data_IF_012124317929
#
_entry.id   IF_012124317929
#
_cell.length_a   1.000
_cell.length_b   1.000
_cell.length_c   1.000
_cell.angle_alpha   90.00
_cell.angle_beta   90.00
_cell.angle_gamma   90.00
#
_symmetry.space_group_name_H-M   'P 1'
#
loop_
_entity.id
_entity.type
_entity.pdbx_description
1 polymer ?
#
# COMPACT_ATOMS: atom_id res chain seq x y z
N UNK A 1 -14.40 17.50 0.31
CA UNK A 1 -13.40 17.88 -0.49
C UNK A 1 -12.86 18.81 0.07
N UNK A 2 -13.47 20.42 0.26
CA UNK A 2 -13.19 21.49 0.97
C UNK A 2 -13.04 21.48 2.33
N UNK A 3 -13.57 20.76 3.08
CA UNK A 3 -13.21 20.22 4.30
C UNK A 3 -12.33 19.56 4.65
N UNK A 4 -11.53 18.50 3.90
CA UNK A 4 -10.38 17.82 4.14
C UNK A 4 -9.02 19.09 4.15
N UNK A 5 -9.25 19.54 2.81
CA UNK A 5 -7.91 21.17 2.60
C UNK A 5 -8.35 21.60 3.45
N UNK A 6 -9.25 22.24 4.44
CA UNK A 6 -9.75 23.08 5.52
C UNK A 6 -8.92 22.82 6.75
N UNK A 7 -9.14 21.12 6.57
CA UNK A 7 -8.37 20.30 7.82
C UNK A 7 -7.07 20.02 7.60
N UNK A 8 -6.57 19.95 6.35
CA UNK A 8 -5.05 20.09 6.23
C UNK A 8 -4.16 21.52 6.32
N UNK A 9 -5.05 22.48 5.74
CA UNK A 9 -4.37 23.77 5.88
C UNK A 9 -4.16 24.15 7.14
N UNK A 10 -5.14 24.00 8.54
CA UNK A 10 -4.91 23.73 9.45
C UNK A 10 -3.69 23.25 10.39
N UNK A 11 -3.46 22.06 9.63
CA UNK A 11 -2.35 21.25 10.14
C UNK A 11 -1.22 21.83 9.56
N UNK A 12 -1.20 22.67 8.45
CA UNK A 12 0.28 23.47 8.44
C UNK A 12 0.08 24.18 8.82
N UNK A 13 -0.64 25.23 9.29
CA UNK A 13 -0.70 26.41 9.90
C UNK A 13 0.00 25.77 11.03
N UNK A 14 -0.52 24.65 12.25
CA UNK A 14 0.10 24.59 13.19
C UNK A 14 1.36 23.82 13.34
N UNK A 15 1.71 23.28 11.95
CA UNK A 15 3.07 23.14 11.73
C UNK A 15 4.06 24.12 11.36
N UNK A 16 3.46 25.54 11.23
CA UNK A 16 4.52 26.39 11.08
C UNK A 16 4.70 26.83 12.25
N UNK A 17 3.54 27.62 12.81
CA UNK A 17 3.99 28.18 14.64
C UNK A 17 4.58 26.93 15.44
N UNK A 18 4.84 25.60 15.46
CA UNK A 18 5.93 25.29 16.00
C UNK A 18 7.10 25.53 15.10
N UNK A 19 6.91 25.65 14.05
CA UNK A 19 8.66 25.77 13.48
C UNK A 19 8.80 26.66 13.04
N UNK A 20 8.22 27.56 13.55
CA UNK A 20 8.37 29.29 14.13
C UNK A 20 9.17 29.15 15.34
N UNK A 21 8.22 29.03 16.02
CA UNK A 21 8.47 28.60 18.01
C UNK A 21 10.06 28.10 17.73
N UNK A 22 10.14 26.77 17.52
CA UNK A 22 11.71 25.98 16.99
C UNK A 22 12.60 26.85 16.61
N UNK A 23 12.38 27.53 15.67
CA UNK A 23 13.55 29.01 15.01
C UNK A 23 13.64 29.82 16.05
N UNK A 24 12.79 29.95 16.79
CA UNK A 24 12.99 31.08 17.74
C UNK A 24 13.79 30.44 18.53
N UNK A 25 13.19 29.30 19.32
CA UNK A 25 13.76 29.10 20.75
C UNK A 25 15.62 28.30 19.95
N UNK A 26 15.80 27.94 18.88
CA UNK A 26 17.26 27.99 18.79
C UNK A 26 17.98 29.27 18.17
N UNK A 27 18.79 29.44 19.45
CA UNK A 27 19.85 30.72 19.73
C UNK A 27 20.85 29.76 18.91
N UNK A 28 21.81 31.61 18.62
CA UNK A 28 22.94 31.28 17.82
C UNK A 28 23.82 30.17 17.62
N UNK A 29 23.60 28.66 17.08
CA UNK A 29 24.66 27.87 17.23
C UNK A 29 24.95 27.09 15.79
N UNK A 30 26.26 26.18 15.65
CA UNK A 30 26.76 25.71 14.40
C UNK A 30 25.64 24.76 13.84
N UNK A 31 24.47 24.66 15.39
CA UNK A 31 23.16 23.27 14.31
C UNK A 31 22.49 24.40 13.67
N UNK A 32 22.09 25.42 13.76
CA UNK A 32 20.93 26.35 13.15
C UNK A 32 20.96 25.60 11.89
N UNK A 33 22.38 25.90 10.98
CA UNK A 33 21.94 25.43 9.69
C UNK A 33 21.53 23.76 9.33
N UNK A 34 21.82 22.99 10.11
CA UNK A 34 21.48 21.73 9.88
C UNK A 34 19.43 21.84 10.05
N UNK A 35 19.46 22.27 11.53
CA UNK A 35 17.97 22.21 11.56
C UNK A 35 16.97 23.41 10.85
N UNK A 36 17.47 24.54 10.49
CA UNK A 36 16.86 25.07 9.00
C UNK A 36 16.78 24.47 7.88
N UNK A 37 17.91 23.71 7.19
CA UNK A 37 17.67 22.79 6.10
C UNK A 37 16.40 21.78 6.53
N UNK A 38 16.28 20.91 7.56
CA UNK A 38 15.72 19.93 8.11
C UNK A 38 13.97 20.49 7.91
N UNK A 39 14.03 21.95 8.40
CA UNK A 39 12.79 22.42 8.85
C UNK A 39 12.29 22.81 7.51
N UNK A 40 13.10 23.01 6.47
CA UNK A 40 12.56 22.79 4.86
C UNK A 40 12.11 21.99 4.33
N UNK A 41 12.75 20.83 4.61
CA UNK A 41 12.73 19.77 4.51
C UNK A 41 11.74 19.15 5.02
N UNK A 42 11.08 19.21 6.09
CA UNK A 42 9.90 18.72 7.25
C UNK A 42 8.78 19.48 6.20
N UNK A 43 9.20 21.18 6.20
CA UNK A 43 8.16 21.68 5.56
C UNK A 43 7.46 21.16 4.26
N UNK A 44 8.65 20.64 2.84
CA UNK A 44 8.32 19.96 1.95
C UNK A 44 7.72 18.87 2.17
N UNK A 45 7.86 18.02 2.80
CA UNK A 45 6.96 16.84 3.58
C UNK A 45 5.62 16.70 3.58
N UNK A 46 5.37 18.02 5.02
CA UNK A 46 3.96 18.03 4.83
C UNK A 46 3.35 18.51 4.03
N UNK A 47 3.68 19.77 2.95
CA UNK A 47 3.21 20.03 1.79
C UNK A 47 3.28 19.01 0.92
N UNK A 48 3.97 17.89 0.84
CA UNK A 48 4.10 16.72 -0.24
C UNK A 48 2.49 15.60 0.14
N UNK A 49 2.14 16.19 1.45
CA UNK A 49 0.83 15.03 1.68
C UNK A 49 -0.20 15.53 1.05
N UNK A 50 -0.74 16.34 0.90
CA UNK A 50 -2.09 17.19 0.14
C UNK A 50 -1.80 16.91 -1.39
N UNK A 51 -0.60 17.14 -1.75
CA UNK A 51 0.17 17.39 -3.02
C UNK A 51 0.03 15.61 -3.53
N UNK A 52 0.07 14.94 -2.76
CA UNK A 52 -0.08 13.17 -2.96
C UNK A 52 -1.62 13.12 -3.29
N UNK A 53 -2.10 13.79 -1.91
CA UNK A 53 -3.85 13.27 -1.92
C UNK A 53 -4.75 14.19 -3.03
N UNK A 54 -4.13 15.40 -3.87
CA UNK A 54 -4.72 16.28 -4.89
C UNK A 54 -4.11 15.36 -6.38
N UNK A 55 -3.04 14.40 -6.14
CA UNK A 55 -2.81 14.40 -7.63
C UNK A 55 -3.41 12.71 -8.13
N UNK A 56 -4.37 12.10 -7.25
CA UNK A 56 -5.01 11.10 -7.48
C UNK A 56 -4.18 10.05 -7.48
N UNK A 57 -2.76 10.10 -6.93
CA UNK A 57 -1.78 8.80 -6.88
C UNK A 57 -1.90 8.21 -5.92
N UNK A 58 -2.75 8.69 -5.31
CA UNK A 58 -3.72 7.60 -4.18
C UNK A 58 -4.70 6.59 -4.63
N UNK A 59 -5.64 6.65 -5.68
CA UNK A 59 -6.33 5.96 -6.80
C UNK A 59 -5.53 5.31 -7.35
N UNK A 60 -4.23 5.62 -8.10
CA UNK A 60 -3.33 4.63 -9.10
C UNK A 60 -2.84 3.60 -7.85
N UNK A 61 -2.15 3.93 -7.06
CA UNK A 61 -1.60 3.17 -5.86
C UNK A 61 -2.60 2.26 -5.35
N UNK A 62 -3.73 2.77 -4.99
CA UNK A 62 -4.80 1.73 -4.79
C UNK A 62 -5.39 0.98 -5.64
N UNK A 63 -5.61 0.98 -7.28
CA UNK A 63 -5.81 0.20 -8.24
C UNK A 63 -4.52 -0.96 -8.46
N UNK A 64 -3.22 -0.50 -8.47
CA UNK A 64 -1.98 -1.26 -8.30
C UNK A 64 -2.10 -2.14 -6.77
N UNK A 65 -2.32 -1.89 -5.78
CA UNK A 65 -2.11 -2.91 -5.02
C UNK A 65 -3.44 -4.00 -4.75
N UNK A 66 -4.84 -3.34 -5.23
CA UNK A 66 -5.68 -4.20 -5.90
C UNK A 66 -5.62 -5.39 -6.49
N UNK A 67 -5.21 -4.62 -8.06
CA UNK A 67 -4.47 -5.81 -9.01
C UNK A 67 -3.32 -7.09 -8.49
N UNK A 68 -2.30 -6.36 -7.68
CA UNK A 68 -1.70 -7.21 -7.14
C UNK A 68 -2.21 -8.45 -6.25
N UNK A 69 -3.09 -8.27 -5.55
CA UNK A 69 -3.98 -9.03 -4.21
C UNK A 69 -4.69 -9.92 -4.81
N UNK A 70 -5.58 -9.30 -6.57
CA UNK A 70 -6.12 -10.09 -6.89
C UNK A 70 -5.15 -11.32 -8.11
N UNK A 71 -4.21 -10.86 -8.49
CA UNK A 71 -2.74 -12.23 -8.97
C UNK A 71 -2.80 -12.91 -8.55
N UNK A 72 -2.64 -12.80 -6.89
CA UNK A 72 -2.39 -13.33 -5.79
C UNK A 72 -3.14 -14.26 -5.24
N UNK A 73 -4.69 -13.40 -5.31
CA UNK A 73 -5.92 -14.46 -5.25
C UNK A 73 -6.30 -15.50 -5.94
N UNK A 74 -6.47 -15.09 -7.49
CA UNK A 74 -6.43 -15.94 -8.51
C UNK A 74 -5.04 -17.28 -8.70
N UNK A 75 -4.11 -16.83 -8.40
CA UNK A 75 -2.99 -18.17 -7.81
C UNK A 75 -3.17 -19.16 -7.28
N UNK A 76 -3.52 -18.62 -5.96
CA UNK A 76 -4.26 -19.70 -4.82
C UNK A 76 -5.23 -20.48 -5.44
N UNK A 77 -6.06 -20.26 -6.04
CA UNK A 77 -7.27 -20.40 -6.68
C UNK A 77 -7.12 -21.82 -7.85
N UNK A 78 -6.39 -21.05 -8.29
CA UNK A 78 -5.37 -22.34 -9.88
C UNK A 78 -4.82 -23.11 -9.08
N UNK A 79 -3.76 -23.08 -8.09
CA UNK A 79 -3.54 -24.36 -7.54
C UNK A 79 -4.65 -25.36 -6.51
N UNK A 80 -5.64 -24.71 -5.76
CA UNK A 80 -6.51 -25.90 -5.67
C UNK A 80 -7.40 -26.52 -6.83
N UNK A 81 -7.48 -25.91 -7.97
CA UNK A 81 -8.30 -26.53 -8.89
C UNK A 81 -7.77 -27.25 -9.50
N UNK A 82 -6.10 -27.30 -9.82
CA UNK A 82 -5.39 -28.01 -9.74
C UNK A 82 -5.13 -29.29 -9.04
N UNK A 83 -4.51 -29.43 -8.09
CA UNK A 83 -4.92 -29.91 -7.08
C UNK A 83 -6.51 -31.22 -7.06
N UNK A 84 -7.48 -30.44 -7.19
CA UNK A 84 -8.99 -31.10 -6.83
C UNK A 84 -8.87 -31.98 -8.42
N UNK A 85 -8.53 -31.46 -9.08
CA UNK A 85 -8.46 -31.95 -11.16
C UNK A 85 -7.75 -33.45 -10.67
N UNK A 86 -6.58 -33.32 -10.28
CA UNK A 86 -5.56 -34.48 -10.26
C UNK A 86 -6.58 -35.68 -9.16
N UNK A 87 -7.16 -35.09 -7.96
CA UNK A 87 -7.44 -35.59 -7.54
C UNK A 87 -9.18 -36.77 -8.02
N UNK A 88 -9.61 -35.81 -8.83
CA UNK A 88 -10.58 -36.48 -9.60
C UNK A 88 -10.36 -37.66 -10.39
N UNK A 89 -9.15 -37.09 -11.54
CA UNK A 89 -8.36 -38.01 -12.33
C UNK A 89 -8.26 -39.06 -11.67
N UNK A 90 -7.40 -39.11 -10.18
CA UNK A 90 -6.91 -40.50 -9.81
C UNK A 90 -8.06 -41.03 -9.32
N UNK A 91 -8.58 -41.05 -8.91
CA UNK A 91 -10.46 -41.62 -8.38
C UNK A 91 -10.95 -42.42 -9.92
N UNK A 92 -11.16 -41.56 -10.89
CA UNK A 92 -11.87 -41.81 -12.30
C UNK A 92 -10.55 -43.14 -12.62
N UNK A 93 -9.51 -42.98 -12.77
CA UNK A 93 -8.50 -43.74 -12.92
C UNK A 93 -8.70 -45.49 -12.36
N UNK A 94 -8.37 -45.41 -11.02
CA UNK A 94 -9.03 -46.16 -9.95
C UNK A 94 -9.77 -47.02 -10.05
N UNK A 95 -11.51 -46.53 -11.21
CA UNK A 95 -12.55 -47.29 -11.35
C UNK A 95 -12.22 -47.71 -12.31
N UNK A 96 -11.99 -47.23 -13.27
CA UNK A 96 -11.73 -47.65 -14.70
C UNK A 96 -11.22 -49.01 -14.79
N UNK A 97 -10.20 -49.25 -13.79
CA UNK A 97 -9.07 -50.67 -13.53
C UNK A 97 -10.32 -51.37 -13.20
N UNK A 98 -10.69 -51.26 -11.88
CA UNK A 98 -11.73 -51.72 -11.41
C UNK A 98 -12.69 -52.83 -12.60
N UNK A 99 -13.08 -51.76 -13.45
CA UNK A 99 -14.12 -52.22 -14.25
C UNK A 99 -13.43 -53.08 -15.48
N UNK A 100 -12.11 -53.35 -15.64
CA UNK A 100 -11.38 -54.48 -16.26
C UNK A 100 -11.17 -55.51 -16.05
N UNK A 101 -11.47 -55.84 -14.75
CA UNK A 101 -11.29 -57.27 -14.00
C UNK A 101 -12.02 -58.22 -14.62
N UNK A 102 -11.91 -59.15 -15.83
CA UNK A 102 -12.27 -59.82 -16.99
C UNK A 102 -11.72 -60.98 -15.91
N UNK A 103 -13.10 -61.45 -15.18
CA UNK A 103 -13.52 -62.68 -14.79
C UNK A 103 -12.60 -63.75 -15.42
N UNK A 104 -11.83 -64.74 -15.41
CA UNK A 104 -11.14 -65.87 -16.00
C UNK A 104 -12.25 -66.66 -16.62
#
# INVERSE_FOLDING_TARGET
MAESIYSWIQNLACFFILASAVMHFLPENSYKKYVQFYMGLLLILVILSPVFQFTGLEDKIQGFVREFQDTQTQREEWEKKAEDWEATWEASGEEAIKGQEVTP
#
